data_IF_521305726052
#
_entry.id   IF_521305726052
#
_cell.length_a   1.000
_cell.length_b   1.000
_cell.length_c   1.000
_cell.angle_alpha   90.00
_cell.angle_beta   90.00
_cell.angle_gamma   90.00
#
_symmetry.space_group_name_H-M   'P 1'
#
loop_
_entity.id
_entity.type
_entity.pdbx_description
1 polymer ?
#
# COMPACT_ATOMS: atom_id res chain seq x y z
N UNK A 1 28.10 6.79 -14.99
CA UNK A 1 27.79 7.78 -13.82
C UNK A 1 26.21 7.00 -13.04
N UNK A 2 26.82 6.27 -12.20
CA UNK A 2 25.65 5.63 -11.61
C UNK A 2 24.94 6.60 -10.59
N UNK A 3 23.67 7.04 -11.05
CA UNK A 3 22.63 7.75 -10.41
C UNK A 3 22.09 6.78 -9.26
N UNK A 4 23.38 6.87 -8.11
CA UNK A 4 22.85 5.80 -6.76
C UNK A 4 21.34 5.95 -6.81
N UNK A 5 20.30 5.51 -6.50
CA UNK A 5 19.11 5.48 -5.87
C UNK A 5 18.60 6.19 -4.36
N UNK A 6 18.66 7.31 -4.53
CA UNK A 6 18.63 8.35 -3.83
C UNK A 6 16.85 8.28 -3.34
N UNK A 7 16.21 7.39 -3.21
CA UNK A 7 14.57 7.61 -2.62
C UNK A 7 14.66 7.41 -1.50
N UNK A 8 16.00 7.07 -0.52
CA UNK A 8 14.93 6.56 0.66
C UNK A 8 15.67 8.21 1.85
N UNK A 9 16.41 9.09 1.37
CA UNK A 9 16.94 10.00 2.00
C UNK A 9 16.48 11.70 2.59
N UNK A 10 15.43 11.60 1.64
CA UNK A 10 14.69 12.92 2.15
C UNK A 10 13.31 13.02 1.41
N UNK A 11 12.42 11.99 2.16
CA UNK A 11 11.07 12.01 1.45
C UNK A 11 10.47 12.33 3.37
N UNK A 12 9.75 13.15 3.70
CA UNK A 12 8.85 13.83 4.41
C UNK A 12 8.22 12.40 4.83
N UNK A 13 7.98 11.43 4.45
CA UNK A 13 7.53 10.22 4.87
C UNK A 13 7.77 9.14 4.13
N UNK A 14 6.61 7.88 4.66
CA UNK A 14 7.63 6.44 3.97
C UNK A 14 6.52 5.99 2.59
N UNK A 15 7.62 5.80 1.50
CA UNK A 15 7.59 5.65 0.53
C UNK A 15 6.25 6.76 -0.28
N UNK A 16 5.91 7.46 0.14
CA UNK A 16 5.14 8.54 -1.01
C UNK A 16 5.12 9.47 -0.61
N UNK A 17 5.34 10.95 -1.32
CA UNK A 17 5.18 12.02 -1.24
C UNK A 17 4.08 12.88 -2.01
N UNK A 18 3.74 14.26 -1.80
CA UNK A 18 3.41 15.28 -2.99
C UNK A 18 3.37 15.28 -4.46
N UNK A 19 5.26 14.57 -4.23
CA UNK A 19 5.60 14.42 -5.88
C UNK A 19 5.23 13.07 -6.34
N UNK A 20 5.08 12.27 -5.78
CA UNK A 20 4.83 11.08 -6.16
C UNK A 20 4.12 10.52 -7.60
N UNK A 21 4.54 10.12 -8.82
CA UNK A 21 3.74 10.20 -9.63
C UNK A 21 2.88 8.67 -9.68
N UNK A 22 2.02 8.55 -9.89
CA UNK A 22 0.90 7.71 -9.96
C UNK A 22 0.52 6.83 -11.39
N UNK A 23 0.44 5.85 -11.88
CA UNK A 23 -0.51 4.99 -12.78
C UNK A 23 -1.20 4.34 -12.28
N UNK A 24 -2.34 4.41 -12.57
CA UNK A 24 -3.49 3.33 -12.62
C UNK A 24 -3.99 2.25 -13.30
N UNK A 25 -3.77 0.99 -13.07
CA UNK A 25 -4.38 0.05 -14.01
C UNK A 25 -5.53 -0.64 -13.22
N UNK A 26 -6.11 -0.33 -14.73
CA UNK A 26 -7.53 -0.72 -14.89
C UNK A 26 -8.40 0.67 -14.80
N UNK A 27 -7.56 2.01 -15.29
CA UNK A 27 -8.20 3.22 -15.24
C UNK A 27 -9.57 3.81 -16.00
N UNK A 28 -9.57 2.90 -17.04
CA UNK A 28 -11.02 2.70 -17.92
C UNK A 28 -12.06 2.19 -17.45
N UNK A 29 -11.92 0.92 -16.14
CA UNK A 29 -12.99 0.71 -15.64
C UNK A 29 -13.66 1.63 -14.43
N UNK A 30 -14.92 1.33 -14.09
CA UNK A 30 -15.54 2.15 -12.95
C UNK A 30 -14.75 2.37 -12.11
N UNK A 31 -14.50 1.27 -11.08
CA UNK A 31 -13.65 1.37 -9.91
C UNK A 31 -12.53 1.79 -10.04
N UNK A 32 -11.53 2.21 -11.75
CA UNK A 32 -10.39 2.73 -11.50
C UNK A 32 -10.45 4.15 -11.91
N UNK A 33 -11.53 4.56 -12.32
CA UNK A 33 -11.92 6.29 -12.65
C UNK A 33 -12.35 6.60 -10.82
N UNK A 34 -13.32 5.82 -10.74
CA UNK A 34 -13.74 6.50 -9.36
C UNK A 34 -12.61 6.87 -8.84
N UNK A 35 -11.88 5.85 -7.98
CA UNK A 35 -10.74 6.15 -7.11
C UNK A 35 -9.37 7.02 -8.06
N UNK A 36 -9.50 6.97 -8.79
CA UNK A 36 -8.11 7.93 -9.74
C UNK A 36 -8.96 8.99 -9.55
N UNK A 37 -10.23 9.56 -9.63
CA UNK A 37 -10.83 10.61 -9.43
C UNK A 37 -10.77 11.45 -7.85
N UNK A 38 -10.73 10.35 -6.86
CA UNK A 38 -10.79 10.90 -5.65
C UNK A 38 -9.33 10.92 -5.17
N UNK A 39 -8.54 10.28 -5.70
CA UNK A 39 -6.60 10.58 -5.33
C UNK A 39 -6.52 11.73 -6.17
N UNK A 40 -7.03 11.97 -7.45
CA UNK A 40 -6.60 14.10 -7.79
C UNK A 40 -7.21 14.90 -6.70
N UNK A 41 -8.64 14.47 -6.34
CA UNK A 41 -9.33 15.39 -5.59
C UNK A 41 -8.51 15.83 -3.96
N UNK A 42 -7.66 14.59 -3.52
CA UNK A 42 -6.71 14.59 -2.63
C UNK A 42 -5.51 14.76 -2.79
N UNK A 43 -4.94 15.57 -3.81
CA UNK A 43 -4.05 15.93 -4.42
C UNK A 43 -2.93 15.09 -4.76
N UNK A 44 -3.22 13.71 -5.22
CA UNK A 44 -2.10 12.72 -5.59
C UNK A 44 -2.33 13.50 -7.08
N UNK A 45 -0.84 13.33 -7.43
CA UNK A 45 -0.32 13.14 -9.03
C UNK A 45 -0.51 12.16 -9.90
N UNK A 46 -1.69 12.10 -10.18
CA UNK A 46 -1.99 10.50 -11.24
C UNK A 46 -2.05 11.19 -12.58
N UNK A 47 -0.32 10.72 -13.09
CA UNK A 47 0.28 11.33 -14.39
C UNK A 47 -0.48 10.44 -15.92
N UNK A 48 -0.95 8.93 -15.46
CA UNK A 48 -2.08 7.81 -16.79
C UNK A 48 -2.61 7.20 -16.23
N UNK A 49 -2.44 5.99 -17.10
CA UNK A 49 -3.49 4.55 -16.54
C UNK A 49 -3.05 3.74 -17.90
N UNK A 50 -3.18 2.29 -16.91
CA UNK A 50 -2.67 1.38 -18.46
C UNK A 50 -4.08 0.56 -18.16
N UNK A 51 -4.83 0.49 -19.54
CA UNK A 51 -5.90 -0.66 -19.87
C UNK A 51 -5.02 -1.24 -21.22
N UNK A 52 -4.94 -2.66 -21.15
CA UNK A 52 -4.05 -3.51 -22.52
C UNK A 52 -6.09 -2.90 -23.50
N UNK A 53 -5.08 -2.87 -24.81
CA UNK A 53 -6.24 -2.37 -25.88
C UNK A 53 -6.90 -1.24 -25.85
N UNK A 54 -6.79 -0.19 -24.88
CA UNK A 54 -7.49 1.38 -24.71
C UNK A 54 -6.09 1.98 -25.09
N UNK A 55 -4.43 1.68 -25.16
CA UNK A 55 -3.91 3.18 -25.78
C UNK A 55 -4.26 3.63 -26.14
N UNK A 56 -3.51 4.71 -26.35
CA UNK A 56 -3.88 6.22 -27.36
C UNK A 56 -5.19 6.82 -26.68
N UNK A 57 -6.46 6.22 -25.54
CA UNK A 57 -7.62 7.19 -25.34
C UNK A 57 -6.64 7.98 -24.16
N UNK A 58 -7.56 8.86 -23.54
CA UNK A 58 -7.82 9.47 -22.43
C UNK A 58 -8.82 9.87 -21.22
N UNK A 59 -8.45 9.52 -20.25
CA UNK A 59 -9.31 9.79 -19.41
C UNK A 59 -9.55 10.96 -18.44
N UNK A 60 -10.96 11.53 -18.52
CA UNK A 60 -10.61 12.51 -17.89
C UNK A 60 -11.37 12.42 -16.47
N UNK A 61 -10.01 13.53 -15.51
CA UNK A 61 -10.26 13.34 -13.96
C UNK A 61 -10.09 14.82 -13.45
N UNK A 62 -10.52 15.29 -12.62
CA UNK A 62 -10.66 16.83 -12.34
C UNK A 62 -9.51 17.17 -12.35
N UNK A 63 -9.83 18.56 -13.31
CA UNK A 63 -8.69 19.54 -13.66
C UNK A 63 -7.83 18.79 -14.66
N UNK A 64 -7.84 17.82 -14.80
CA UNK A 64 -6.64 16.96 -16.00
C UNK A 64 -7.56 16.12 -16.80
N UNK A 65 -6.44 15.76 -18.35
CA UNK A 65 -7.06 14.94 -18.69
C UNK A 65 -5.90 13.69 -18.66
N UNK A 66 -5.85 12.67 -18.87
CA UNK A 66 -5.03 11.31 -18.48
C UNK A 66 -4.76 10.79 -19.47
N UNK A 67 -3.46 9.94 -20.04
CA UNK A 67 -3.06 9.55 -21.13
C UNK A 67 -3.52 7.95 -20.44
N UNK A 68 -3.99 6.67 -21.12
CA UNK A 68 -4.10 5.34 -21.35
C UNK A 68 -3.46 4.85 -21.97
N UNK A 69 -2.41 3.91 -21.54
CA UNK A 69 -1.34 3.08 -22.17
C UNK A 69 -1.67 1.20 -22.08
N UNK A 70 -1.58 0.97 -22.58
CA UNK A 70 -1.32 -0.62 -23.20
C UNK A 70 -0.57 -1.51 -22.35
N UNK A 71 0.62 -1.13 -21.77
CA UNK A 71 1.51 -1.88 -21.00
C UNK A 71 2.16 -0.89 -20.31
N UNK A 72 2.73 -1.51 -18.93
CA UNK A 72 2.84 -0.79 -18.16
C UNK A 72 4.90 -0.31 -18.27
N UNK A 73 5.34 -1.02 -19.41
CA UNK A 73 6.69 -0.40 -19.76
C UNK A 73 6.66 0.77 -20.54
N UNK A 74 5.41 1.29 -21.52
CA UNK A 74 5.20 2.26 -22.09
C UNK A 74 4.45 3.53 -21.01
N UNK A 75 3.81 3.28 -20.09
CA UNK A 75 3.58 4.07 -19.40
C UNK A 75 4.63 4.54 -18.38
N UNK A 76 5.71 3.57 -17.50
CA UNK A 76 6.68 4.62 -16.59
C UNK A 76 7.17 4.81 -17.79
N UNK A 77 7.82 4.80 -18.95
CA UNK A 77 9.31 4.98 -19.54
C UNK A 77 8.34 6.40 -20.18
N UNK A 78 7.72 7.01 -20.69
CA UNK A 78 6.44 8.05 -21.32
C UNK A 78 6.37 9.11 -20.01
N UNK A 79 5.69 8.59 -18.82
CA UNK A 79 5.51 9.13 -17.60
C UNK A 79 6.56 9.34 -16.56
N UNK A 80 7.40 8.69 -16.46
CA UNK A 80 8.07 8.49 -15.61
C UNK A 80 7.91 8.56 -13.65
N UNK A 81 6.44 8.00 -14.13
CA UNK A 81 6.06 7.11 -12.49
C UNK A 81 6.97 6.46 -11.46
N UNK A 82 6.40 6.63 -10.19
CA UNK A 82 7.29 6.00 -9.05
C UNK A 82 6.23 5.09 -8.44
N UNK A 83 4.95 5.30 -8.96
CA UNK A 83 4.01 3.79 -8.24
C UNK A 83 2.65 3.75 -8.91
N UNK A 84 2.44 2.56 -8.68
CA UNK A 84 0.57 2.22 -9.56
C UNK A 84 0.32 1.57 -8.74
N UNK A 85 -1.38 1.77 -8.90
CA UNK A 85 -2.20 0.86 -8.21
C UNK A 85 -3.19 -0.16 -8.91
N UNK A 86 -3.55 -1.10 -8.54
CA UNK A 86 -4.36 -1.77 -9.52
C UNK A 86 -5.56 -2.31 -8.63
N UNK A 87 -6.52 -1.69 -9.67
CA UNK A 87 -7.60 -2.20 -9.34
C UNK A 87 -8.67 -3.16 -10.72
N UNK A 88 -7.66 -3.88 -11.32
CA UNK A 88 -8.27 -5.08 -12.02
C UNK A 88 -9.12 -6.26 -11.26
N UNK A 89 -9.62 -7.05 -12.22
CA UNK A 89 -10.37 -8.50 -11.46
C UNK A 89 -9.11 -9.62 -11.08
N UNK A 90 -9.75 -9.80 -9.96
CA UNK A 90 -8.49 -11.42 -9.27
C UNK A 90 -7.70 -11.49 -10.35
N UNK A 91 -8.16 -12.62 -11.26
CA UNK A 91 -7.84 -13.03 -12.13
C UNK A 91 -6.88 -12.31 -13.05
N UNK A 92 -6.50 -10.95 -13.09
CA UNK A 92 -5.71 -10.49 -13.67
C UNK A 92 -4.42 -9.84 -12.61
N UNK A 93 -4.84 -9.71 -11.74
CA UNK A 93 -4.37 -8.91 -10.67
C UNK A 93 -2.69 -9.72 -10.55
N UNK A 94 -2.14 -10.76 -10.60
CA UNK A 94 -1.17 -11.09 -10.52
C UNK A 94 -0.16 -11.05 -11.30
N UNK A 95 -0.78 -11.17 -12.82
CA UNK A 95 0.28 -11.02 -14.41
C UNK A 95 0.00 -9.02 -13.99
N UNK A 96 -1.14 -8.47 -13.47
CA UNK A 96 -0.21 -7.20 -13.62
C UNK A 96 0.58 -6.63 -12.55
N UNK A 97 0.54 -7.12 -11.73
CA UNK A 97 2.08 -6.92 -10.23
C UNK A 97 3.19 -7.55 -10.98
N UNK A 98 3.13 -8.39 -11.60
CA UNK A 98 4.44 -9.08 -12.83
C UNK A 98 4.90 -7.84 -13.38
N UNK A 99 3.75 -7.55 -13.89
CA UNK A 99 4.01 -6.83 -15.59
C UNK A 99 5.02 -5.09 -14.89
N UNK A 100 4.16 -5.04 -13.85
CA UNK A 100 4.79 -3.80 -13.07
C UNK A 100 5.73 -3.49 -12.56
N UNK A 101 6.03 -4.68 -11.69
CA UNK A 101 7.65 -5.13 -11.28
C UNK A 101 8.76 -5.03 -12.16
N UNK A 102 8.33 -5.89 -13.35
CA UNK A 102 9.64 -5.81 -14.38
C UNK A 102 9.70 -4.37 -14.80
N UNK A 103 9.08 -3.91 -15.31
CA UNK A 103 9.19 -2.67 -15.92
C UNK A 103 9.68 -1.53 -15.18
N UNK A 104 9.22 -1.15 -13.40
CA UNK A 104 9.88 -0.55 -12.71
C UNK A 104 11.91 -1.23 -12.59
N UNK A 105 11.52 -2.84 -12.51
CA UNK A 105 13.11 -3.11 -12.68
C UNK A 105 14.12 -2.66 -13.71
N UNK A 106 13.19 -2.92 -15.35
CA UNK A 106 14.16 -2.93 -16.32
C UNK A 106 14.23 -1.31 -16.83
N UNK A 107 13.35 -0.34 -16.53
CA UNK A 107 13.66 0.80 -16.92
C UNK A 107 14.80 1.60 -15.19
N UNK A 108 15.13 0.44 -14.44
CA UNK A 108 15.30 1.01 -13.23
C UNK A 108 15.33 2.48 -12.38
N UNK A 109 14.13 2.48 -12.84
CA UNK A 109 12.97 3.74 -12.05
C UNK A 109 12.83 3.60 -10.18
N UNK A 110 12.77 2.24 -10.01
CA UNK A 110 12.26 1.61 -8.67
C UNK A 110 11.11 2.09 -8.62
N UNK A 111 10.04 1.58 -7.86
CA UNK A 111 8.39 1.10 -7.80
C UNK A 111 8.19 0.62 -6.85
N UNK A 112 6.79 1.68 -6.42
CA UNK A 112 5.92 1.11 -5.74
C UNK A 112 5.10 0.70 -6.17
N UNK A 113 3.78 -0.83 -5.81
CA UNK A 113 2.95 -1.21 -6.24
C UNK A 113 2.28 -1.88 -5.33
N UNK A 114 1.09 -0.67 -5.34
CA UNK A 114 -0.11 -1.05 -4.29
C UNK A 114 -1.17 -1.89 -5.08
N UNK A 115 -1.39 -2.85 -4.46
CA UNK A 115 -2.31 -3.99 -5.23
C UNK A 115 -3.77 -4.12 -4.48
N UNK A 116 -5.02 -3.55 -4.63
CA UNK A 116 -6.30 -3.24 -3.54
C UNK A 116 -7.31 -4.52 -4.13
N UNK A 117 -7.00 -4.93 -5.17
CA UNK A 117 -7.97 -6.30 -5.93
C UNK A 117 -7.80 -7.61 -4.52
N UNK A 118 -9.25 -8.06 -4.35
CA UNK A 118 -8.99 -9.14 -3.18
C UNK A 118 -9.45 -10.74 -4.13
N UNK A 119 -9.25 -11.38 -3.59
CA UNK A 119 -9.26 -12.50 -3.82
C UNK A 119 -8.34 -13.13 -4.80
N UNK A 120 -7.01 -12.41 -5.29
CA UNK A 120 -6.38 -13.35 -5.59
C UNK A 120 -5.82 -14.70 -5.50
N UNK A 121 -5.77 -16.01 -6.09
CA UNK A 121 -4.88 -17.48 -5.95
C UNK A 121 -4.12 -17.18 -4.78
N UNK A 122 -4.05 -17.53 -3.51
CA UNK A 122 -2.71 -18.10 -2.77
C UNK A 122 -1.51 -18.06 -3.88
N UNK A 123 -1.37 -19.32 -4.61
CA UNK A 123 -0.81 -19.92 -5.43
C UNK A 123 0.09 -19.15 -6.20
N UNK A 124 -0.83 -17.99 -6.65
CA UNK A 124 -0.52 -17.02 -7.86
C UNK A 124 0.38 -16.07 -6.70
N UNK A 125 -0.50 -15.62 -5.97
CA UNK A 125 0.79 -14.35 -5.10
C UNK A 125 2.28 -15.73 -4.42
N UNK A 126 2.15 -16.54 -3.98
CA UNK A 126 3.47 -16.90 -3.85
C UNK A 126 4.39 -16.65 -4.86
N UNK A 127 3.50 -16.84 -5.82
CA UNK A 127 4.96 -16.48 -7.84
C UNK A 127 5.07 -15.41 -7.22
N UNK A 128 4.15 -13.96 -7.23
CA UNK A 128 4.49 -12.68 -7.42
C UNK A 128 5.71 -12.36 -6.70
N UNK A 129 5.34 -13.02 -5.27
CA UNK A 129 5.83 -12.58 -4.51
C UNK A 129 7.43 -12.48 -4.58
N UNK A 130 7.90 -14.35 -4.84
CA UNK A 130 8.87 -14.71 -5.34
C UNK A 130 9.55 -14.20 -6.66
N UNK A 131 8.62 -13.48 -7.74
CA UNK A 131 8.94 -13.19 -8.53
C UNK A 131 9.67 -11.90 -7.95
N UNK A 132 8.88 -10.96 -7.11
CA UNK A 132 9.47 -9.44 -6.83
C UNK A 132 10.74 -9.59 -6.42
N UNK A 133 10.98 -10.44 -4.89
CA UNK A 133 12.10 -10.95 -4.36
C UNK A 133 13.60 -10.82 -5.03
N UNK A 134 13.51 -11.42 -6.53
CA UNK A 134 14.63 -11.60 -7.22
C UNK A 134 14.62 -9.92 -8.03
N UNK A 135 14.24 -8.92 -8.01
CA UNK A 135 14.16 -7.82 -8.16
C UNK A 135 14.93 -6.41 -7.37
N UNK A 136 15.26 -5.68 -7.46
CA UNK A 136 16.13 -4.60 -6.87
C UNK A 136 14.59 -3.33 -7.11
N UNK A 137 14.79 -2.67 -5.78
CA UNK A 137 14.35 -1.22 -6.18
C UNK A 137 12.52 -1.55 -6.11
N UNK A 138 11.75 -2.52 -6.03
CA UNK A 138 10.11 -2.69 -6.07
C UNK A 138 9.92 -3.17 -4.94
N UNK A 139 8.71 -2.64 -4.74
CA UNK A 139 7.80 -3.02 -3.24
C UNK A 139 6.55 -2.86 -3.87
N UNK A 140 5.90 -4.31 -3.11
CA UNK A 140 4.29 -4.55 -3.18
C UNK A 140 4.02 -4.59 -1.82
N UNK A 141 2.69 -3.28 -1.93
CA UNK A 141 1.60 -2.94 -0.79
C UNK A 141 0.74 -4.34 -1.15
N UNK A 142 -0.51 -5.00 -0.38
CA UNK A 142 -1.22 -5.74 -0.45
C UNK A 142 -1.37 -7.16 -1.40
N UNK A 143 -1.89 -8.02 -2.06
CA UNK A 143 -3.20 -7.83 -2.08
C UNK A 143 -4.27 -7.54 -0.93
N UNK A 144 -5.44 -7.33 -1.25
CA UNK A 144 -6.66 -6.84 -0.46
C UNK A 144 -6.39 -6.12 0.84
N UNK A 145 -5.75 -4.98 0.09
CA UNK A 145 -5.36 -3.90 0.99
C UNK A 145 -6.10 -2.81 0.75
N UNK A 146 -5.95 -1.51 1.46
CA UNK A 146 -6.79 -0.18 1.42
C UNK A 146 -6.14 1.01 0.83
N UNK A 147 -4.61 0.27 0.79
CA UNK A 147 -3.60 1.37 0.00
C UNK A 147 -2.73 2.06 1.07
N UNK A 148 -2.35 2.94 0.76
CA UNK A 148 -0.99 3.71 1.79
C UNK A 148 -1.75 5.91 1.34
N UNK A 149 -1.28 6.40 2.41
CA UNK A 149 -1.91 7.64 2.82
C UNK A 149 -0.44 8.12 3.50
N UNK A 150 -0.34 9.46 2.95
CA UNK A 150 0.81 10.21 3.37
C UNK A 150 -0.30 11.46 3.77
N UNK A 151 -0.27 12.20 4.75
CA UNK A 151 -1.71 13.56 4.60
C UNK A 151 -0.16 14.54 4.94
N UNK A 152 -0.08 15.54 3.74
CA UNK A 152 0.41 16.92 3.69
C UNK A 152 -0.17 17.73 4.19
N UNK A 153 0.52 19.66 4.32
CA UNK A 153 -0.32 20.63 5.00
C UNK A 153 -1.67 21.06 4.06
N UNK A 154 -1.41 20.48 2.43
CA UNK A 154 -2.49 21.10 1.83
C UNK A 154 -2.97 20.08 0.94
N UNK A 155 -3.16 18.46 1.63
CA UNK A 155 -3.26 18.00 0.55
C UNK A 155 -2.25 16.65 0.61
N UNK A 156 -1.98 16.08 0.13
CA UNK A 156 -0.81 14.67 0.53
C UNK A 156 -0.98 14.07 -0.65
N UNK A 157 -0.15 12.51 -0.60
CA UNK A 157 -0.26 11.15 -1.59
C UNK A 157 -1.36 10.44 -0.69
N UNK A 158 -2.28 10.32 -1.70
CA UNK A 158 -3.07 9.19 -1.28
C UNK A 158 -2.87 7.84 -2.49
N UNK A 159 -2.56 6.82 -2.44
CA UNK A 159 -2.74 5.58 -3.16
C UNK A 159 -3.50 4.69 -2.73
N UNK A 160 -4.75 4.42 -3.59
CA UNK A 160 -5.95 3.54 -2.72
C UNK A 160 -7.04 3.67 -2.53
N UNK A 161 -7.61 3.29 -1.58
CA UNK A 161 -9.25 3.42 -1.32
C UNK A 161 -9.23 4.28 -0.38
N UNK A 162 -8.32 4.55 1.16
CA UNK A 162 -8.78 5.20 1.82
C UNK A 162 -9.27 6.78 1.92
N UNK A 163 -10.52 7.03 2.46
CA UNK A 163 -11.15 8.50 3.04
C UNK A 163 -10.01 9.23 3.41
N UNK A 164 -9.71 10.37 2.20
CA UNK A 164 -8.34 11.50 3.04
C UNK A 164 -9.39 12.26 3.64
N UNK A 165 -10.53 12.37 3.57
CA UNK A 165 -11.14 13.77 4.76
C UNK A 165 -10.97 13.09 5.87
N UNK A 166 -11.09 11.96 6.75
CA UNK A 166 -10.52 11.64 7.91
C UNK A 166 -9.77 12.05 8.62
N UNK A 167 -7.90 12.02 7.60
CA UNK A 167 -6.85 11.86 7.76
C UNK A 167 -6.11 13.32 7.69
N UNK A 168 -5.48 13.35 8.93
CA UNK A 168 -4.42 14.91 8.79
C UNK A 168 -3.33 14.66 9.24
N UNK A 169 -2.31 15.53 8.58
CA UNK A 169 -0.48 15.56 8.71
C UNK A 169 -0.78 15.71 10.39
N UNK A 170 0.36 15.02 10.74
CA UNK A 170 0.94 14.67 12.60
C UNK A 170 2.25 13.63 12.56
N UNK A 171 2.18 12.77 13.68
CA UNK A 171 3.32 12.15 14.20
C UNK A 171 2.76 10.82 14.05
N UNK A 172 1.96 10.51 13.60
CA UNK A 172 1.86 8.56 14.20
C UNK A 172 1.49 8.07 12.60
N UNK A 173 2.40 7.10 13.11
CA UNK A 173 2.57 5.98 11.62
C UNK A 173 1.09 5.12 11.73
N UNK A 174 0.38 4.41 10.96
CA UNK A 174 -0.25 3.82 11.01
C UNK A 174 0.46 2.27 10.60
N UNK A 175 -0.18 0.80 10.49
CA UNK A 175 0.41 -0.30 10.10
C UNK A 175 -1.09 -1.04 10.41
N UNK A 176 -1.39 -1.13 9.26
CA UNK A 176 -2.72 -2.16 9.36
C UNK A 176 -3.42 -3.41 8.37
N UNK A 177 -3.49 -4.96 9.43
CA UNK A 177 -4.27 -5.50 7.94
C UNK A 177 -5.84 -5.17 7.73
N UNK A 178 -6.44 -4.23 8.47
CA UNK A 178 -7.64 -3.87 8.52
C UNK A 178 -7.96 -2.85 7.96
N UNK A 179 -9.10 -2.84 6.89
CA UNK A 179 -9.10 -1.27 6.03
C UNK A 179 -9.88 -0.64 6.91
N UNK A 180 -10.90 -1.18 7.81
CA UNK A 180 -12.15 -0.73 8.40
C UNK A 180 -11.52 -0.23 10.05
N UNK A 181 -10.54 -1.31 10.60
CA UNK A 181 -9.84 -0.62 11.62
C UNK A 181 -8.82 -0.09 11.43
N UNK A 182 -8.21 0.72 10.32
CA UNK A 182 -7.57 1.73 10.12
C UNK A 182 -8.11 3.05 10.32
N UNK A 183 -9.30 2.72 10.02
CA UNK A 183 -10.59 4.20 10.06
C UNK A 183 -10.59 4.32 11.58
N UNK A 184 -10.89 3.43 12.01
CA UNK A 184 -11.15 3.94 13.77
C UNK A 184 -9.78 4.51 14.08
N UNK A 185 -9.09 4.02 13.69
CA UNK A 185 -7.38 4.06 14.62
C UNK A 185 -7.13 5.53 13.98
N UNK A 186 -7.25 5.79 12.65
CA UNK A 186 -7.02 7.26 12.37
C UNK A 186 -8.07 7.92 13.11
N UNK A 187 -9.59 7.77 13.25
CA UNK A 187 -10.34 8.54 14.07
C UNK A 187 -9.74 9.03 15.13
N UNK A 188 -9.67 7.78 16.16
CA UNK A 188 -9.11 7.83 17.49
C UNK A 188 -7.91 8.60 18.08
N UNK A 189 -7.07 8.60 16.69
CA UNK A 189 -5.66 9.18 16.86
C UNK A 189 -6.05 10.96 16.78
N UNK A 190 -6.82 11.03 15.98
CA UNK A 190 -7.42 12.71 15.52
C UNK A 190 -8.58 13.13 16.59
N UNK A 191 -8.84 12.50 17.23
CA UNK A 191 -9.58 12.52 18.51
C UNK A 191 -9.08 12.82 19.64
N UNK A 192 -7.38 12.92 19.71
CA UNK A 192 -6.54 12.92 20.98
C UNK A 192 -5.70 14.23 20.07
N UNK A 193 -5.87 14.83 19.02
CA UNK A 193 -5.35 16.31 18.56
C UNK A 193 -4.14 15.60 17.30
N UNK A 194 -4.00 14.55 17.29
CA UNK A 194 -2.80 13.92 16.54
C UNK A 194 -3.14 13.43 15.43
N UNK A 195 -2.25 13.50 14.05
CA UNK A 195 -2.26 13.34 13.01
C UNK A 195 -1.38 12.34 12.55
N UNK A 196 -1.74 11.55 11.43
CA UNK A 196 -0.73 11.07 11.00
C UNK A 196 0.41 11.21 9.87
N UNK A 197 1.45 10.61 10.05
CA UNK A 197 2.86 11.05 9.05
C UNK A 197 2.54 9.65 7.51
N UNK A 198 2.06 8.78 7.83
CA UNK A 198 1.31 7.79 7.43
C UNK A 198 0.32 7.04 7.54
N UNK A 199 -0.28 6.61 6.49
CA UNK A 199 -1.27 5.30 7.31
C UNK A 199 -0.75 4.08 5.88
N UNK A 200 -0.73 3.00 6.39
CA UNK A 200 -0.46 1.78 5.54
C UNK A 200 -1.34 0.89 5.73
N UNK A 201 -2.07 0.26 4.79
CA UNK A 201 -2.54 -1.06 4.69
C UNK A 201 -1.95 -2.15 4.09
N UNK A 202 -1.37 -3.05 4.64
CA UNK A 202 -0.70 -4.19 4.23
C UNK A 202 -1.90 -5.34 3.98
N UNK A 203 -2.54 -5.79 4.16
CA UNK A 203 -3.89 -6.22 3.41
C UNK A 203 -3.97 -7.74 4.69
N UNK A 204 -5.12 -8.59 4.24
CA UNK A 204 -5.55 -9.57 4.95
C UNK A 204 -5.25 -10.87 4.47
N UNK A 205 -4.58 -10.81 3.13
CA UNK A 205 -4.31 -12.17 2.93
C UNK A 205 -3.45 -13.06 3.35
N UNK A 206 -2.78 -14.27 3.46
CA UNK A 206 -1.76 -14.88 3.82
C UNK A 206 -0.40 -14.94 3.31
N UNK A 207 -0.69 -14.33 2.06
CA UNK A 207 0.78 -13.84 1.69
C UNK A 207 0.93 -12.63 0.64
N UNK A 208 1.06 -11.77 1.88
CA UNK A 208 1.09 -10.07 1.26
C UNK A 208 2.83 -9.77 0.53
N UNK A 209 2.91 -8.93 -0.01
CA UNK A 209 4.03 -8.27 -0.62
C UNK A 209 4.63 -7.20 0.40
N UNK A 210 4.26 -6.51 1.26
CA UNK A 210 4.88 -6.42 2.62
C UNK A 210 4.39 -6.41 3.78
N UNK A 211 5.07 -6.77 4.96
CA UNK A 211 4.77 -6.63 6.02
C UNK A 211 4.75 -6.04 7.02
N UNK A 212 4.76 -5.97 8.69
CA UNK A 212 5.06 -5.08 9.27
C UNK A 212 6.11 -4.91 9.49
N UNK A 213 7.28 -5.95 9.67
CA UNK A 213 8.47 -5.33 9.87
C UNK A 213 9.02 -4.00 9.04
N UNK A 214 8.40 -4.69 7.77
CA UNK A 214 9.12 -3.24 6.49
C UNK A 214 8.58 -2.40 6.65
N UNK A 215 7.33 -1.95 7.06
CA UNK A 215 6.78 -0.60 7.68
C UNK A 215 7.82 -0.28 9.38
N UNK A 216 7.74 -1.09 10.00
CA UNK A 216 8.63 -0.67 11.17
C UNK A 216 9.64 -0.01 10.72
N UNK A 217 10.65 -0.94 10.08
CA UNK A 217 12.14 -0.31 9.35
C UNK A 217 11.63 1.16 8.81
N UNK A 218 10.91 1.11 7.79
CA UNK A 218 10.72 2.64 7.35
C UNK A 218 10.27 3.68 8.40
N UNK A 219 9.17 3.21 9.44
CA UNK A 219 9.00 4.14 10.50
C UNK A 219 9.79 4.87 11.44
N UNK A 220 11.08 4.07 11.79
CA UNK A 220 12.00 3.96 12.35
C UNK A 220 12.98 5.31 11.87
N UNK A 221 13.25 4.99 10.24
CA UNK A 221 13.92 5.98 9.44
C UNK A 221 13.22 7.24 9.43
N UNK A 222 11.70 7.32 9.60
CA UNK A 222 11.41 8.77 9.34
C UNK A 222 11.19 9.21 10.48
N UNK A 223 11.79 10.79 10.52
CA UNK A 223 12.29 11.60 11.45
C UNK A 223 10.91 12.76 11.41
N UNK A 224 9.39 12.52 11.17
CA UNK A 224 8.65 12.82 11.46
C UNK A 224 7.63 11.75 12.04
N UNK A 225 7.99 10.70 12.20
CA UNK A 225 7.45 9.43 12.83
C UNK A 225 7.65 9.47 14.29
N UNK A 226 7.03 9.62 14.97
CA UNK A 226 7.15 9.92 16.66
C UNK A 226 6.48 8.41 17.51
N UNK A 227 5.47 8.04 16.80
CA UNK A 227 4.89 6.83 17.42
C UNK A 227 3.82 5.91 16.07
N UNK A 228 4.31 4.72 16.55
CA UNK A 228 3.22 3.76 15.64
C UNK A 228 2.06 3.17 16.15
N UNK A 229 1.06 3.04 15.61
CA UNK A 229 -0.28 2.03 16.06
C UNK A 229 -0.18 0.59 14.92
N UNK A 230 -0.01 -0.34 15.38
CA UNK A 230 0.02 -1.39 14.65
C UNK A 230 -1.12 -2.43 15.06
N UNK A 231 -1.82 -2.91 13.71
CA UNK A 231 -2.91 -3.55 14.09
C UNK A 231 -3.16 -4.52 13.31
N UNK A 232 -3.24 -5.73 13.88
CA UNK A 232 -2.99 -7.10 13.20
C UNK A 232 -4.38 -7.87 13.83
N UNK A 233 -4.27 -9.22 13.23
CA UNK A 233 -5.46 -9.70 13.82
C UNK A 233 -5.53 -11.30 13.92
N UNK A 234 -6.03 -12.08 14.22
CA UNK A 234 -5.96 -13.67 14.88
C UNK A 234 -5.16 -13.81 13.12
N UNK A 235 -4.44 -15.46 13.44
CA UNK A 235 -4.14 -15.82 12.53
C UNK A 235 -2.48 -15.81 11.92
N UNK A 236 -1.45 -16.63 11.77
CA UNK A 236 0.07 -16.77 11.35
C UNK A 236 0.29 -15.92 12.75
N UNK A 237 1.89 -15.82 12.91
CA UNK A 237 2.68 -15.59 13.66
C UNK A 237 3.38 -14.12 13.32
N UNK A 238 2.37 -12.97 12.28
CA UNK A 238 3.43 -11.49 12.32
C UNK A 238 3.63 -10.84 13.00
N UNK A 239 2.48 -10.63 13.76
CA UNK A 239 2.14 -9.83 14.91
C UNK A 239 3.64 -10.01 15.63
N UNK A 240 3.53 -11.37 16.41
CA UNK A 240 4.50 -11.95 17.51
C UNK A 240 5.79 -11.71 16.49
N UNK A 241 6.42 -11.53 15.61
CA UNK A 241 7.17 -11.57 14.45
C UNK A 241 8.46 -10.23 14.73
N UNK A 242 7.27 -9.52 14.58
CA UNK A 242 6.90 -8.06 14.53
C UNK A 242 7.15 -7.50 15.63
N UNK A 243 6.72 -8.18 16.53
CA UNK A 243 6.93 -7.71 17.72
C UNK A 243 8.44 -7.74 18.46
N UNK A 244 8.50 -8.99 18.24
CA UNK A 244 10.01 -9.51 18.86
C UNK A 244 11.44 -8.72 18.06
N UNK A 245 10.88 -8.39 16.63
CA UNK A 245 11.99 -7.57 16.11
C UNK A 245 12.06 -6.48 16.68
N UNK A 246 10.80 -5.96 17.14
CA UNK A 246 10.83 -3.96 17.56
C UNK A 246 11.65 -4.30 18.98
N UNK A 247 11.67 -5.14 19.69
CA UNK A 247 12.31 -4.59 20.71
C UNK A 247 13.70 -4.04 20.92
N UNK A 248 14.69 -4.87 19.57
CA UNK A 248 15.63 -4.90 19.56
C UNK A 248 16.12 -3.71 18.42
N UNK A 249 15.61 -3.22 17.46
CA UNK A 249 15.38 -2.40 16.15
C UNK A 249 14.35 -1.32 16.01
N UNK A 250 13.56 -1.25 16.94
CA UNK A 250 12.48 -0.27 16.78
C UNK A 250 12.53 0.95 18.24
N UNK A 251 12.96 2.07 18.02
CA UNK A 251 13.53 3.29 19.14
C UNK A 251 11.99 4.09 19.56
N UNK A 252 11.04 3.95 18.14
CA UNK A 252 10.02 4.63 19.04
C UNK A 252 8.65 3.86 19.63
N UNK A 253 7.53 4.10 20.48
CA UNK A 253 6.55 3.73 21.00
C UNK A 253 5.86 3.27 20.11
N UNK A 254 5.38 2.01 20.30
CA UNK A 254 4.93 0.96 18.93
C UNK A 254 3.15 0.88 20.53
N UNK A 255 2.12 0.93 19.80
CA UNK A 255 0.77 0.67 20.20
C UNK A 255 0.00 -0.44 19.57
N UNK A 256 -0.26 -1.69 20.26
CA UNK A 256 -0.58 -2.74 19.35
C UNK A 256 -1.95 -3.22 19.48
N UNK A 257 -2.74 -3.47 18.51
CA UNK A 257 -4.12 -4.18 18.45
C UNK A 257 -3.96 -5.38 17.48
N UNK A 258 -4.64 -6.11 18.39
CA UNK A 258 -4.90 -7.49 17.80
C UNK A 258 -6.79 -7.87 17.76
N UNK A 259 -6.87 -8.17 16.87
CA UNK A 259 -8.35 -8.39 16.58
C UNK A 259 -8.55 -9.59 16.22
N UNK A 260 -9.86 -10.34 16.68
CA UNK A 260 -10.88 -11.76 17.06
C UNK A 260 -9.98 -12.52 18.56
N UNK A 261 -9.56 -11.85 19.34
CA UNK A 261 -9.83 -12.17 20.70
C UNK A 261 -10.79 -13.81 21.18
N UNK A 262 -12.49 -12.70 21.00
CA UNK A 262 -13.05 -14.05 20.76
C UNK A 262 -13.43 -14.77 19.41
N UNK A 263 -13.00 -14.88 19.05
CA UNK A 263 -12.46 -16.12 17.36
C UNK A 263 -12.91 -17.32 18.21
N UNK A 264 -13.61 -18.39 17.64
CA UNK A 264 -13.25 -19.88 17.80
C UNK A 264 -12.06 -20.37 16.74
N UNK A 265 -11.72 -21.40 17.60
CA UNK A 265 -10.56 -22.05 16.55
C UNK A 265 -11.15 -22.62 15.34
N UNK A 266 -10.29 -22.17 14.39
CA UNK A 266 -10.47 -23.30 13.06
C UNK A 266 -11.42 -23.33 12.41
N UNK A 267 -12.50 -21.30 12.78
CA UNK A 267 -13.19 -20.30 11.78
C UNK A 267 -12.63 -19.42 11.14
N UNK A 268 -12.62 -19.02 10.03
CA UNK A 268 -11.89 -17.95 9.40
C UNK A 268 -13.37 -16.78 10.09
N UNK A 269 -12.85 -15.58 9.97
CA UNK A 269 -13.27 -14.80 10.71
C UNK A 269 -12.78 -13.29 9.73
N UNK A 270 -13.27 -13.68 8.61
CA UNK A 270 -13.45 -12.24 7.43
C UNK A 270 -12.37 -12.44 6.65
N UNK A 271 -11.19 -12.19 6.59
CA UNK A 271 -9.56 -12.37 6.14
C UNK A 271 -9.30 -13.71 5.63
N UNK A 272 -8.73 -14.55 5.12
CA UNK A 272 -8.73 -15.45 4.19
C UNK A 272 -7.51 -16.10 5.09
N UNK A 273 -6.38 -14.91 5.98
CA UNK A 273 -5.73 -15.39 6.98
C UNK A 273 -6.04 -15.08 8.29
N UNK A 274 -7.18 -14.72 8.58
CA UNK A 274 -7.72 -14.99 9.89
C UNK A 274 -8.07 -15.90 10.85
N UNK A 275 -7.44 -16.81 10.94
CA UNK A 275 -7.92 -17.83 11.15
C UNK A 275 -6.78 -18.70 12.38
N UNK A 276 -7.35 -19.00 13.96
CA UNK A 276 -6.74 -19.74 14.85
C UNK A 276 -6.31 -21.24 14.29
N UNK A 277 -5.52 -21.59 13.76
CA UNK A 277 -4.76 -22.83 13.40
C UNK A 277 -3.57 -23.35 14.05
N UNK A 278 -3.73 -24.54 14.31
CA UNK A 278 -2.41 -25.15 15.10
C UNK A 278 -1.98 -24.85 16.42
N UNK A 279 -3.25 -24.07 17.47
CA UNK A 279 -3.16 -23.38 18.33
C UNK A 279 -2.07 -22.11 18.34
N UNK A 280 -2.16 -21.66 17.42
CA UNK A 280 -1.00 -20.48 16.95
C UNK A 280 -2.30 -19.80 16.35
N UNK A 281 -1.45 -17.91 16.13
CA UNK A 281 -2.26 -16.95 16.21
C UNK A 281 -3.24 -16.63 16.71
N UNK A 282 -3.37 -16.72 17.77
CA UNK A 282 -4.24 -16.05 18.98
C UNK A 282 -4.10 -14.74 19.12
N UNK A 283 -5.17 -13.78 19.66
CA UNK A 283 -5.11 -12.36 19.58
C UNK A 283 -4.75 -12.33 21.46
#
# INVERSE_FOLDING_TARGET
GYRQCHWWWYSVSIWIDEQTKVLVQGITGGQGTFHATRMVEYGTDIVGGVTPGKGGQEVQLPGREVPVFDTMSEAVSTTGADATVIYVPARFAAPAIIEAADAFHELNAGGLIICITEGIPTLDMIRVVTHIENLSGVRLIGPNCPGIISPGERGGCKIGIMPGYIHAKGRVGIISKSGTLTYEAVAQTMGVGEGQTTCVGIGGDPVNGTGFIECLEAFEQDPETEAVVMIGEIGGTAEEEAAEWAKTNFSKPIVGFVAGATAPPGKRMGHAGAIISGGKGTA
#
